data_IF_258166090039
#
_entry.id   IF_258166090039
#
_cell.length_a   1.000
_cell.length_b   1.000
_cell.length_c   1.000
_cell.angle_alpha   90.00
_cell.angle_beta   90.00
_cell.angle_gamma   90.00
#
_symmetry.space_group_name_H-M   'P 1'
#
loop_
_entity.id
_entity.type
_entity.pdbx_description
1 polymer ?
#
# COMPACT_ATOMS: atom_id res chain seq x y z
N UNK A 1 -21.87 10.48 -10.75
CA UNK A 1 -23.35 10.01 -10.92
C UNK A 1 -24.42 10.95 -10.57
N UNK A 2 -25.53 11.43 -10.46
CA UNK A 2 -26.57 12.07 -10.52
C UNK A 2 -26.28 13.60 -9.71
N UNK A 3 -25.31 13.19 -8.54
CA UNK A 3 -24.91 14.21 -7.48
C UNK A 3 -23.75 15.19 -7.92
N UNK A 4 -22.93 14.43 -8.94
CA UNK A 4 -21.54 15.07 -10.00
C UNK A 4 -22.52 16.01 -10.76
N UNK A 5 -23.43 15.55 -11.82
CA UNK A 5 -23.88 15.98 -12.59
C UNK A 5 -24.36 17.60 -12.24
N UNK A 6 -25.52 17.74 -11.37
CA UNK A 6 -25.84 18.33 -10.23
C UNK A 6 -24.85 19.61 -9.95
N UNK A 7 -23.98 19.15 -9.59
CA UNK A 7 -22.08 19.93 -9.47
C UNK A 7 -21.91 20.78 -10.59
N UNK A 8 -21.60 20.17 -11.41
CA UNK A 8 -21.29 21.14 -12.88
C UNK A 8 -22.41 21.78 -13.28
N UNK A 9 -23.83 21.26 -13.46
CA UNK A 9 -24.55 22.27 -14.15
C UNK A 9 -24.52 23.76 -12.91
N UNK A 10 -24.61 23.79 -11.65
CA UNK A 10 -24.42 24.32 -10.61
C UNK A 10 -23.29 25.19 -11.18
N UNK A 11 -21.81 24.75 -11.49
CA UNK A 11 -20.67 25.92 -11.92
C UNK A 11 -21.06 26.69 -13.04
N UNK A 12 -21.53 25.61 -13.88
CA UNK A 12 -22.03 26.21 -15.36
C UNK A 12 -22.76 27.59 -15.17
N UNK A 13 -23.96 27.08 -14.78
CA UNK A 13 -25.07 28.13 -14.51
C UNK A 13 -24.87 28.87 -13.85
N UNK A 14 -24.23 29.19 -12.63
CA UNK A 14 -23.89 30.21 -11.42
C UNK A 14 -25.05 29.86 -10.57
N UNK A 15 -26.03 29.12 -10.38
CA UNK A 15 -27.19 28.57 -10.05
C UNK A 15 -26.36 27.83 -8.69
N UNK A 16 -27.31 28.07 -6.94
CA UNK A 16 -27.17 27.64 -5.98
C UNK A 16 -25.50 27.51 -5.94
N UNK A 17 -25.10 27.07 -4.57
CA UNK A 17 -24.15 26.98 -3.46
C UNK A 17 -23.26 25.44 -4.68
N UNK A 18 -22.53 25.81 -5.22
CA UNK A 18 -21.20 24.07 -5.35
C UNK A 18 -20.79 23.54 -4.09
N UNK A 19 -20.43 22.65 -3.93
CA UNK A 19 -19.89 21.68 -2.82
C UNK A 19 -18.12 22.06 -2.51
N UNK A 20 -17.54 23.18 -3.62
CA UNK A 20 -16.35 23.99 -3.09
C UNK A 20 -15.58 23.94 -1.75
N UNK A 21 -14.93 23.22 -1.60
CA UNK A 21 -14.47 23.38 -0.15
C UNK A 21 -14.96 21.99 0.59
N UNK A 22 -15.67 21.25 0.16
CA UNK A 22 -16.78 20.41 1.15
C UNK A 22 -16.78 19.03 0.20
N UNK A 23 -16.75 18.08 1.04
CA UNK A 23 -16.31 16.97 0.45
C UNK A 23 -18.04 16.31 1.33
N UNK A 24 -19.09 15.70 0.38
CA UNK A 24 -19.95 15.22 0.46
C UNK A 24 -20.39 13.25 0.71
N UNK A 25 -20.37 13.01 1.43
CA UNK A 25 -20.74 11.67 1.80
C UNK A 25 -22.00 11.11 1.78
N UNK A 26 -21.98 9.93 1.09
CA UNK A 26 -23.51 9.48 0.61
C UNK A 26 -23.42 7.80 0.90
N UNK A 27 -24.09 7.96 2.17
CA UNK A 27 -24.75 6.25 2.11
C UNK A 27 -25.98 5.47 1.70
N UNK A 28 -26.14 5.16 0.26
CA UNK A 28 -26.92 4.53 -0.63
C UNK A 28 -27.93 3.68 -0.18
N UNK A 29 -26.69 2.74 1.56
CA UNK A 29 -28.19 1.99 1.45
C UNK A 29 -28.91 2.26 3.28
N UNK A 30 -28.35 3.42 3.94
CA UNK A 30 -28.92 4.23 5.24
C UNK A 30 -29.47 5.58 4.34
N UNK A 31 -29.53 5.66 3.48
CA UNK A 31 -30.05 7.08 2.81
C UNK A 31 -29.59 8.95 3.48
N UNK A 32 -28.38 8.11 4.05
CA UNK A 32 -27.37 9.32 5.23
C UNK A 32 -26.73 10.03 4.23
N UNK A 33 -26.60 11.82 4.47
CA UNK A 33 -25.97 12.30 3.83
C UNK A 33 -25.07 13.08 4.80
N UNK A 34 -23.76 12.95 4.83
CA UNK A 34 -22.84 13.87 5.93
C UNK A 34 -21.61 14.77 4.87
N UNK A 35 -21.70 16.02 5.54
CA UNK A 35 -20.92 16.90 4.88
C UNK A 35 -19.90 17.53 5.24
N UNK A 36 -18.26 17.44 5.26
CA UNK A 36 -17.28 17.84 5.80
C UNK A 36 -16.46 19.39 5.03
N UNK A 37 -16.10 20.12 5.61
CA UNK A 37 -15.58 21.17 5.20
C UNK A 37 -13.75 20.60 5.00
N UNK A 38 -13.25 20.96 3.52
CA UNK A 38 -12.09 20.42 3.25
C UNK A 38 -11.33 22.02 3.61
N UNK A 39 -10.59 21.81 4.64
CA UNK A 39 -9.73 22.70 4.93
C UNK A 39 -8.28 23.42 4.62
N UNK A 40 -8.23 23.98 3.91
CA UNK A 40 -6.80 24.24 2.73
C UNK A 40 -5.61 24.59 4.14
N UNK A 41 -4.83 23.39 3.62
CA UNK A 41 -3.33 23.69 4.28
C UNK A 41 -2.66 25.24 4.08
N UNK A 42 -2.58 26.02 4.83
CA UNK A 42 -1.71 27.60 4.77
C UNK A 42 -0.41 27.30 3.97
N UNK A 43 0.15 26.17 4.59
CA UNK A 43 1.76 25.86 4.57
C UNK A 43 1.87 24.89 3.35
N UNK A 44 1.08 25.01 2.07
CA UNK A 44 1.15 23.73 1.19
C UNK A 44 2.01 24.79 0.39
N UNK A 45 2.75 24.45 -0.80
CA UNK A 45 3.73 24.77 -1.29
C UNK A 45 3.51 25.22 -2.81
N UNK A 46 3.76 25.93 -3.38
CA UNK A 46 2.70 25.95 -4.56
C UNK A 46 3.29 24.44 -5.67
N UNK A 47 2.06 24.12 -6.61
CA UNK A 47 2.51 23.09 -7.73
C UNK A 47 3.00 23.43 -8.75
N UNK A 48 4.11 23.51 -8.56
CA UNK A 48 5.19 24.33 -10.07
C UNK A 48 5.24 23.46 -11.54
N UNK A 49 4.81 22.32 -10.87
CA UNK A 49 5.05 21.20 -12.35
C UNK A 49 4.74 19.95 -11.69
N UNK A 50 4.29 19.34 -12.92
CA UNK A 50 3.48 17.74 -13.20
C UNK A 50 5.04 17.38 -12.41
N UNK A 51 4.48 16.07 -10.86
CA UNK A 51 4.98 15.19 -10.71
C UNK A 51 5.73 14.07 -12.05
N UNK A 52 6.92 13.14 -12.04
CA UNK A 52 6.82 12.18 -12.97
C UNK A 52 5.92 10.98 -12.09
N UNK A 53 5.18 10.61 -12.61
CA UNK A 53 4.38 9.70 -12.28
C UNK A 53 5.02 8.19 -12.04
N UNK A 54 5.67 8.04 -13.24
CA UNK A 54 6.03 6.78 -12.98
C UNK A 54 7.13 6.32 -11.98
N UNK A 55 8.16 7.22 -11.55
CA UNK A 55 9.35 7.62 -10.76
C UNK A 55 8.22 7.57 -9.36
N UNK A 56 7.77 8.68 -9.62
CA UNK A 56 6.53 8.54 -7.90
C UNK A 56 5.67 7.18 -7.81
N UNK A 57 5.44 6.22 -8.97
CA UNK A 57 4.72 4.99 -8.48
C UNK A 57 5.68 3.97 -8.14
N UNK A 58 7.18 4.05 -9.09
CA UNK A 58 7.97 2.98 -8.70
C UNK A 58 8.78 3.34 -7.13
N UNK A 59 9.16 4.49 -6.79
CA UNK A 59 9.60 5.12 -5.54
C UNK A 59 8.60 5.22 -4.52
N UNK A 60 7.38 4.52 -4.48
CA UNK A 60 6.65 4.21 -3.42
C UNK A 60 5.85 5.58 -2.92
N UNK A 61 5.64 6.75 -3.63
CA UNK A 61 4.71 7.58 -3.21
C UNK A 61 5.37 8.35 -2.01
N UNK A 62 6.06 8.42 -1.60
CA UNK A 62 6.71 9.41 -0.06
C UNK A 62 6.31 10.90 -0.20
N UNK A 63 5.05 11.32 -0.18
CA UNK A 63 5.48 13.38 0.22
C UNK A 63 5.32 13.44 1.43
N UNK A 64 6.65 13.30 2.09
CA UNK A 64 7.53 13.87 2.96
C UNK A 64 8.65 13.97 3.31
N UNK A 65 9.07 15.77 2.86
CA UNK A 65 10.23 15.92 3.30
C UNK A 65 11.11 15.57 4.20
N UNK A 66 12.39 15.09 4.16
CA UNK A 66 13.56 14.88 4.93
C UNK A 66 13.64 13.59 5.75
N UNK A 67 13.93 13.26 5.97
CA UNK A 67 14.83 11.50 5.61
C UNK A 67 14.97 10.44 5.07
N UNK A 68 14.96 10.19 4.30
CA UNK A 68 15.32 9.09 3.71
C UNK A 68 16.47 7.94 3.83
N UNK A 69 15.49 7.41 5.11
CA UNK A 69 15.94 5.80 5.17
C UNK A 69 15.25 5.43 3.98
N UNK A 70 15.82 5.09 2.90
CA UNK A 70 15.67 4.30 1.61
C UNK A 70 15.22 2.85 2.01
N UNK A 71 13.63 2.60 2.31
CA UNK A 71 13.14 1.42 2.22
C UNK A 71 13.57 0.37 1.08
N UNK A 72 14.33 -0.30 1.90
CA UNK A 72 15.02 -1.89 0.58
C UNK A 72 13.56 -2.21 0.19
N UNK A 73 13.58 -2.55 -1.39
CA UNK A 73 12.61 -2.95 -2.40
C UNK A 73 13.21 -3.76 -3.31
N UNK A 74 12.88 -5.06 -3.88
CA UNK A 74 13.28 -5.33 -4.50
C UNK A 74 11.77 -5.68 -5.11
N UNK A 75 12.25 -6.30 -7.00
CA UNK A 75 11.34 -6.68 -8.06
C UNK A 75 10.43 -8.12 -7.42
N UNK A 76 9.62 -8.97 -7.87
CA UNK A 76 9.19 -10.12 -8.11
C UNK A 76 10.56 -11.08 -8.67
N UNK A 77 10.87 -10.47 -9.44
CA UNK A 77 11.84 -11.47 -10.65
C UNK A 77 13.38 -11.71 -9.79
N UNK A 78 13.30 -10.53 -8.96
CA UNK A 78 14.92 -11.04 -8.29
C UNK A 78 14.85 -11.69 -6.75
N UNK A 79 13.23 -11.48 -6.15
CA UNK A 79 12.55 -12.50 -5.35
C UNK A 79 12.80 -14.08 -5.94
N UNK A 80 12.17 -14.02 -6.80
CA UNK A 80 12.43 -15.50 -8.02
C UNK A 80 13.86 -16.00 -7.71
N UNK A 81 14.64 -14.99 -8.22
CA UNK A 81 16.07 -15.26 -8.20
C UNK A 81 16.58 -16.13 -6.90
N UNK A 82 16.30 -15.36 -5.81
CA UNK A 82 17.16 -15.61 -4.54
C UNK A 82 16.34 -17.19 -3.92
N UNK A 83 14.76 -17.29 -4.23
CA UNK A 83 14.25 -18.52 -3.98
C UNK A 83 14.94 -19.78 -4.86
N UNK A 84 15.24 -19.33 -6.21
CA UNK A 84 15.60 -20.44 -6.74
C UNK A 84 17.12 -21.08 -6.43
N UNK A 85 18.07 -20.04 -5.90
CA UNK A 85 19.38 -20.46 -5.88
C UNK A 85 19.14 -20.89 -4.34
N UNK A 86 18.03 -20.83 -3.73
CA UNK A 86 17.82 -21.92 -2.51
C UNK A 86 18.48 -20.68 -1.36
N UNK A 87 18.26 -19.48 -1.39
CA UNK A 87 18.99 -18.47 0.14
C UNK A 87 17.55 -18.46 1.00
N UNK A 88 18.42 -19.12 2.30
CA UNK A 88 17.51 -18.98 3.51
C UNK A 88 16.84 -17.67 3.46
N UNK A 89 15.83 -16.97 3.17
CA UNK A 89 14.82 -16.22 3.54
C UNK A 89 13.45 -16.11 3.82
N UNK A 90 13.18 -15.56 5.03
CA UNK A 90 11.78 -15.32 5.31
C UNK A 90 11.05 -14.46 4.54
N UNK A 91 9.43 -14.81 4.05
CA UNK A 91 8.46 -14.19 2.98
C UNK A 91 7.47 -14.30 3.75
N UNK A 92 7.18 -13.13 4.07
CA UNK A 92 5.87 -12.61 4.85
C UNK A 92 4.66 -12.31 4.09
N UNK A 93 3.41 -12.18 3.95
CA UNK A 93 1.93 -12.39 3.43
C UNK A 93 1.74 -11.20 4.09
N UNK A 94 1.52 -10.49 4.30
CA UNK A 94 0.54 -9.08 4.90
C UNK A 94 -0.80 -8.97 4.56
N UNK A 95 -1.58 -9.75 3.73
CA UNK A 95 -2.81 -9.34 3.38
C UNK A 95 -3.81 -10.00 4.22
N UNK A 96 -4.82 -10.03 4.00
CA UNK A 96 -6.21 -10.84 4.96
C UNK A 96 -6.14 -11.78 4.82
N UNK A 97 -6.76 -13.26 5.68
CA UNK A 97 -6.74 -14.47 5.14
C UNK A 97 -7.45 -14.53 4.01
N UNK A 98 -8.71 -14.23 3.49
CA UNK A 98 -9.32 -14.29 2.64
C UNK A 98 -9.06 -14.04 1.54
N UNK A 99 -7.81 -13.28 1.13
CA UNK A 99 -6.81 -12.89 0.06
C UNK A 99 -5.77 -13.84 -0.23
N UNK A 100 -5.38 -14.56 1.03
CA UNK A 100 -4.21 -15.76 1.12
C UNK A 100 -4.90 -16.95 0.66
N UNK A 101 -6.34 -16.87 1.08
CA UNK A 101 -7.11 -18.23 0.34
C UNK A 101 -7.07 -18.30 -0.91
N UNK A 102 -7.41 -17.10 -1.83
CA UNK A 102 -7.65 -17.29 -3.50
C UNK A 102 -6.45 -17.26 -4.04
N UNK A 103 -5.00 -16.84 -3.51
CA UNK A 103 -3.98 -16.89 -3.78
C UNK A 103 -2.70 -16.99 -3.05
N UNK A 104 -1.80 -17.46 -3.40
CA UNK A 104 -0.70 -17.56 -2.32
C UNK A 104 0.91 -17.62 -2.99
N UNK A 105 1.96 -17.27 -2.55
CA UNK A 105 3.21 -17.52 -3.27
C UNK A 105 4.03 -18.40 -2.02
N UNK A 106 4.58 -19.79 -2.52
CA UNK A 106 4.75 -21.06 -1.75
C UNK A 106 5.95 -20.23 -0.75
N UNK A 107 5.61 -20.99 0.24
CA UNK A 107 6.94 -21.06 1.18
C UNK A 107 6.58 -19.14 1.82
N UNK A 108 5.55 -18.52 1.51
CA UNK A 108 5.02 -17.41 2.75
C UNK A 108 4.50 -17.40 3.86
N UNK A 109 4.53 -16.89 4.51
CA UNK A 109 3.93 -17.07 6.14
C UNK A 109 2.57 -15.72 6.28
N UNK A 110 1.78 -16.08 6.30
CA UNK A 110 0.36 -14.84 6.02
C UNK A 110 0.64 -14.12 7.96
N UNK A 111 0.99 -13.39 7.85
CA UNK A 111 1.04 -12.44 8.91
C UNK A 111 0.15 -10.87 8.95
N UNK A 112 -1.04 -10.98 8.93
CA UNK A 112 -1.93 -9.67 8.44
C UNK A 112 -1.76 -9.02 9.00
N UNK A 113 -1.40 -7.45 8.27
CA UNK A 113 -1.10 -5.65 8.52
C UNK A 113 -1.75 -5.68 9.84
N UNK A 114 -2.97 -5.56 10.36
CA UNK A 114 -3.40 -5.59 11.06
C UNK A 114 -3.39 -5.89 12.24
N UNK A 115 -2.39 -6.73 12.37
CA UNK A 115 -1.97 -7.86 13.47
C UNK A 115 -0.39 -7.48 13.43
N UNK A 116 0.10 -6.83 12.79
CA UNK A 116 1.50 -7.05 12.64
C UNK A 116 2.39 -5.95 13.78
N UNK A 117 1.72 -5.02 14.43
CA UNK A 117 2.06 -4.52 15.71
C UNK A 117 1.88 -4.93 17.37
N UNK A 118 1.64 -5.69 16.83
CA UNK A 118 1.53 -6.83 18.53
C UNK A 118 2.72 -7.11 18.24
N UNK A 119 2.82 -6.98 19.72
CA UNK A 119 4.02 -7.42 20.89
C UNK A 119 4.97 -8.75 20.55
N UNK A 120 4.25 -9.55 20.90
CA UNK A 120 4.10 -10.85 20.48
C UNK A 120 4.78 -11.54 18.75
N UNK A 121 3.92 -10.70 17.86
CA UNK A 121 4.19 -11.27 16.45
C UNK A 121 5.52 -9.99 16.41
N UNK A 122 5.66 -8.89 16.82
CA UNK A 122 6.82 -8.08 16.40
C UNK A 122 8.11 -8.80 16.98
N UNK A 123 8.10 -9.57 18.52
CA UNK A 123 9.13 -10.47 18.71
C UNK A 123 9.36 -11.76 18.00
N UNK A 124 8.27 -12.51 17.43
CA UNK A 124 8.78 -13.07 16.59
C UNK A 124 8.92 -12.99 15.33
N UNK A 125 8.90 -11.34 14.99
CA UNK A 125 9.31 -11.15 13.77
C UNK A 125 11.04 -10.62 13.83
N UNK A 126 11.10 -10.42 14.78
CA UNK A 126 12.64 -10.43 15.28
C UNK A 126 13.55 -11.39 15.21
N UNK A 127 13.49 -12.51 16.38
CA UNK A 127 13.67 -13.34 15.95
C UNK A 127 14.09 -14.17 14.54
N UNK A 128 13.03 -14.24 13.84
CA UNK A 128 13.33 -14.79 11.86
C UNK A 128 14.71 -13.79 11.58
N UNK A 129 14.69 -12.22 11.91
CA UNK A 129 15.25 -11.50 11.32
C UNK A 129 16.59 -11.31 11.81
N UNK A 130 16.49 -12.01 12.88
CA UNK A 130 18.45 -12.35 13.57
C UNK A 130 18.96 -13.48 12.56
N UNK A 131 18.58 -14.23 11.90
CA UNK A 131 18.95 -15.16 10.88
C UNK A 131 18.68 -15.24 9.75
N UNK A 132 17.88 -14.76 9.16
CA UNK A 132 17.36 -15.02 7.94
C UNK A 132 16.87 -12.90 7.53
N UNK A 133 16.87 -12.83 6.33
CA UNK A 133 16.50 -11.66 5.58
C UNK A 133 14.97 -11.46 5.16
N UNK A 134 14.05 -10.62 6.08
CA UNK A 134 12.84 -10.91 5.97
C UNK A 134 12.09 -10.17 4.56
N UNK A 135 11.85 -10.95 3.84
CA UNK A 135 10.65 -10.41 2.54
C UNK A 135 9.34 -9.88 2.93
N UNK A 136 8.82 -9.08 2.51
CA UNK A 136 7.12 -9.22 3.05
C UNK A 136 6.67 -7.81 1.57
N UNK A 137 5.45 -8.70 1.58
CA UNK A 137 4.86 -8.43 -0.08
C UNK A 137 3.36 -8.55 0.82
N UNK A 138 2.40 -7.85 0.15
CA UNK A 138 0.93 -8.18 -0.04
C UNK A 138 0.39 -7.71 -1.77
N UNK A 139 -0.58 -7.56 -1.70
CA UNK A 139 -1.47 -7.55 -3.64
C UNK A 139 -0.74 -6.49 -4.59
N UNK A 140 -0.16 -5.32 -3.97
CA UNK A 140 0.28 -4.85 -5.23
C UNK A 140 1.66 -3.80 -4.61
N UNK A 141 2.28 -4.24 -3.17
CA UNK A 141 3.70 -3.34 -2.53
C UNK A 141 3.16 -2.13 -1.30
N UNK A 142 1.74 -1.66 -1.65
CA UNK A 142 1.59 -0.46 -0.48
C UNK A 142 1.34 -0.68 0.79
N UNK A 143 0.56 -1.91 0.65
CA UNK A 143 0.58 -2.45 2.37
C UNK A 143 1.64 -3.23 2.93
N UNK A 144 2.85 -3.72 2.01
CA UNK A 144 3.95 -4.58 2.90
C UNK A 144 5.01 -3.13 2.62
N UNK A 145 5.07 -2.03 1.95
CA UNK A 145 5.74 -1.08 2.51
C UNK A 145 5.57 -0.52 3.71
N UNK A 146 4.45 -0.18 4.17
CA UNK A 146 3.65 0.37 5.26
C UNK A 146 4.47 -0.64 6.44
N UNK A 147 4.38 -2.14 6.44
CA UNK A 147 4.58 -3.48 6.94
C UNK A 147 5.96 -2.88 7.23
N UNK A 148 6.87 -2.51 6.15
CA UNK A 148 8.34 -2.32 5.96
C UNK A 148 8.73 -1.11 7.18
N UNK A 149 8.28 -0.32 7.16
CA UNK A 149 8.10 0.85 7.54
C UNK A 149 7.56 1.00 9.10
N UNK A 150 6.82 0.44 9.28
CA UNK A 150 6.18 -0.45 11.06
C UNK A 150 7.59 -0.97 11.60
N UNK A 151 7.78 -2.54 10.98
CA UNK A 151 9.02 -3.20 11.21
C UNK A 151 10.41 -2.25 11.38
N UNK A 152 10.80 -1.46 11.01
CA UNK A 152 11.41 -0.45 10.99
C UNK A 152 11.62 0.21 12.31
N UNK A 153 10.62 0.67 12.61
CA UNK A 153 10.42 1.44 13.67
C UNK A 153 10.63 0.71 15.06
N UNK A 154 10.59 -0.64 14.87
CA UNK A 154 10.75 -1.75 15.73
C UNK A 154 12.26 -2.26 15.64
N UNK A 155 13.02 -2.04 15.00
CA UNK A 155 14.48 -2.12 14.56
C UNK A 155 14.47 -3.16 13.74
N UNK A 156 13.33 -3.89 12.93
CA UNK A 156 13.75 -5.31 12.46
C UNK A 156 13.73 -3.96 10.60
N UNK A 157 14.89 -4.77 10.15
CA UNK A 157 15.05 -4.55 8.66
C UNK A 157 14.88 -5.96 7.81
N UNK A 158 13.58 -5.33 7.36
CA UNK A 158 12.66 -5.97 6.05
C UNK A 158 13.10 -5.55 4.74
N UNK A 159 12.37 -6.04 3.60
CA UNK A 159 12.33 -5.54 2.38
C UNK A 159 11.08 -5.39 1.70
N UNK A 160 10.87 -4.68 0.93
CA UNK A 160 9.56 -4.78 0.68
C UNK A 160 9.72 -5.23 -0.97
N UNK A 161 8.85 -6.14 -1.07
CA UNK A 161 8.12 -7.06 -2.36
C UNK A 161 7.79 -6.04 -3.28
N UNK A 162 8.09 -5.28 -4.29
CA UNK A 162 7.16 -4.42 -5.33
C UNK A 162 6.46 -5.41 -6.34
N UNK A 163 4.77 -4.71 -6.81
CA UNK A 163 4.16 -5.36 -7.43
C UNK A 163 3.33 -6.23 -7.00
N UNK A 164 3.66 -6.75 -5.51
CA UNK A 164 3.19 -8.09 -4.56
C UNK A 164 2.86 -9.39 -5.48
N UNK A 165 1.87 -10.01 -4.68
CA UNK A 165 1.37 -11.26 -5.72
C UNK A 165 0.88 -10.94 -6.99
N UNK A 166 0.33 -9.81 -7.24
CA UNK A 166 0.10 -9.47 -8.69
C UNK A 166 1.02 -9.51 -9.40
N UNK A 167 2.25 -8.83 -9.50
CA UNK A 167 3.20 -8.67 -10.40
C UNK A 167 3.81 -10.48 -10.43
N UNK A 168 4.22 -11.17 -9.29
CA UNK A 168 4.31 -12.55 -8.77
C UNK A 168 3.17 -13.19 -10.24
N UNK A 169 2.13 -13.12 -10.00
CA UNK A 169 1.06 -14.23 -11.03
C UNK A 169 1.37 -13.50 -12.52
N UNK A 170 1.55 -12.21 -12.51
CA UNK A 170 1.85 -12.18 -13.92
C UNK A 170 3.59 -12.15 -14.40
N UNK A 171 3.96 -12.43 -13.54
CA UNK A 171 5.60 -12.27 -14.04
C UNK A 171 6.51 -13.57 -14.18
N UNK A 172 6.26 -14.08 -13.37
CA UNK A 172 6.19 -15.66 -12.55
C UNK A 172 6.01 -17.03 -12.48
N UNK A 173 4.56 -16.62 -12.12
CA UNK A 173 3.87 -17.86 -11.51
C UNK A 173 2.48 -17.60 -12.26
N UNK A 174 1.59 -18.02 -13.39
CA UNK A 174 0.47 -17.59 -13.77
C UNK A 174 -0.44 -18.66 -13.63
N UNK A 175 -0.10 -19.35 -12.89
CA UNK A 175 -0.99 -20.52 -11.98
C UNK A 175 -1.75 -19.79 -10.99
N UNK A 176 -0.82 -18.97 -10.22
CA UNK A 176 -1.54 -18.45 -9.45
C UNK A 176 -2.79 -17.19 -9.68
N UNK A 177 -3.90 -17.42 -8.90
CA UNK A 177 -5.06 -16.64 -9.52
C UNK A 177 -4.76 -15.08 -9.26
N UNK A 178 -5.36 -14.35 -10.29
CA UNK A 178 -5.33 -12.75 -9.96
C UNK A 178 -6.61 -12.61 -9.80
N UNK A 179 -7.14 -11.90 -8.51
CA UNK A 179 -8.26 -11.16 -8.17
C UNK A 179 -8.61 -9.55 -7.56
#
# INVERSE_FOLDING_TARGET
>A
GLIQAAEVIKLITGIGTPLDGRLLLVDGLSMRFRELTLKRRPSRAPIEKLIDYQAFCTAGGSISGETSNLMKSISVVELKALLDQGEDLALIDVRNPAEAEVALIAGSELIPLATLDREEVIVRIQAIAASRTVYVHCKLGGRSAKAVELLASHGIDAVNVQGGIDAWSEEIDPSVPRY
#
